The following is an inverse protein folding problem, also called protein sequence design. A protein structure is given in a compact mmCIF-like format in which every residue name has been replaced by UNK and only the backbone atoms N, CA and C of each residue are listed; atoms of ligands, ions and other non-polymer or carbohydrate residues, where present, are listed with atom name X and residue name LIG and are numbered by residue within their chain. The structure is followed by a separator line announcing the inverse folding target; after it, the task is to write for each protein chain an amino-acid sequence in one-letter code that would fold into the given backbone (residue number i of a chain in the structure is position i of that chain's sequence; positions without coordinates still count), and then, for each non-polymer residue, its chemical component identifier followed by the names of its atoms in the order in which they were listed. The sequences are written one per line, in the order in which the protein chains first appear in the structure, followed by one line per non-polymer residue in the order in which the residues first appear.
data_IF_091034030868
#
_entry.id   IF_091034030868
#
_cell.length_a   1.000
_cell.length_b   1.000
_cell.length_c   1.000
_cell.angle_alpha   90.00
_cell.angle_beta   90.00
_cell.angle_gamma   90.00
#
_symmetry.space_group_name_H-M   'P 1'
#
loop_
_entity.id
_entity.type
_entity.pdbx_description
1 polymer ?
#
# COMPACT_ATOMS: atom_id res chain seq x y z
N UNK A 1 15.85 4.57 4.67
CA UNK A 1 15.39 4.03 4.02
C UNK A 1 16.32 2.88 3.01
N UNK A 2 17.17 3.30 2.68
CA UNK A 2 17.83 2.07 1.82
C UNK A 2 18.83 0.80 2.48
N UNK A 3 19.11 1.76 3.65
CA UNK A 3 20.03 0.46 4.33
C UNK A 3 18.58 -0.80 4.86
N UNK A 4 17.61 -0.23 5.60
CA UNK A 4 16.89 -1.26 5.59
C UNK A 4 16.30 -2.26 4.39
N UNK A 5 16.37 -1.58 3.05
CA UNK A 5 15.66 -2.65 2.28
C UNK A 5 17.25 -3.52 2.04
N UNK A 6 18.58 -2.75 2.40
CA UNK A 6 19.68 -3.56 1.58
C UNK A 6 20.10 -4.55 2.53
N UNK A 7 20.11 -4.39 3.81
CA UNK A 7 20.30 -4.99 5.13
C UNK A 7 19.26 -5.76 5.59
N UNK A 8 17.86 -5.48 5.65
CA UNK A 8 16.69 -5.60 6.39
C UNK A 8 16.68 -4.86 7.51
N UNK A 9 15.82 -4.72 8.01
CA UNK A 9 14.94 -3.76 9.51
C UNK A 9 16.10 -3.96 10.39
N UNK A 10 15.92 -5.18 11.03
CA UNK A 10 16.48 -6.38 11.77
C UNK A 10 18.35 -6.57 11.97
N UNK A 11 19.07 -6.63 11.11
CA UNK A 11 20.05 -6.76 11.00
C UNK A 11 20.72 -4.98 10.76
N UNK A 12 20.05 -4.15 10.13
CA UNK A 12 20.65 -2.92 10.23
C UNK A 12 20.45 -2.52 11.57
N UNK A 13 22.08 -1.86 12.29
CA UNK A 13 22.28 -1.08 13.02
C UNK A 13 22.25 0.38 13.30
N UNK A 14 22.25 1.09 14.47
CA UNK A 14 22.47 2.37 14.47
C UNK A 14 23.59 3.25 13.88
N UNK A 15 24.71 2.27 14.56
CA UNK A 15 25.99 2.76 13.91
C UNK A 15 25.92 2.81 12.31
N UNK A 16 25.06 1.97 11.60
CA UNK A 16 25.29 2.03 10.15
C UNK A 16 24.88 3.25 9.50
N UNK A 17 23.24 3.28 10.31
CA UNK A 17 22.37 4.74 10.45
C UNK A 17 23.59 5.85 10.28
N UNK A 18 24.01 6.04 11.09
CA UNK A 18 24.36 7.31 11.73
C UNK A 18 26.33 7.58 10.53
N UNK A 19 26.24 6.67 10.65
CA UNK A 19 27.56 6.24 9.55
C UNK A 19 27.57 6.62 7.76
N UNK A 20 25.96 6.37 7.35
CA UNK A 20 25.46 6.61 6.34
C UNK A 20 25.47 7.91 6.04
N UNK A 21 24.66 8.36 6.99
CA UNK A 21 24.30 10.53 7.36
C UNK A 21 25.48 11.13 7.48
N UNK A 22 26.48 10.51 7.86
CA UNK A 22 27.75 11.30 8.69
C UNK A 22 27.77 11.77 9.89
N UNK A 23 26.72 11.13 10.71
CA UNK A 23 26.54 11.96 12.07
C UNK A 23 27.28 11.24 13.70
N UNK A 24 27.23 11.88 14.51
CA UNK A 24 27.38 10.96 15.40
C UNK A 24 25.97 10.40 15.49
N UNK A 25 26.34 9.37 17.00
CA UNK A 25 25.46 8.38 17.51
C UNK A 25 24.98 9.07 18.76
N UNK A 26 25.54 10.23 19.48
CA UNK A 26 25.02 10.84 20.15
C UNK A 26 23.93 12.22 19.47
N UNK A 27 24.31 12.71 17.95
CA UNK A 27 23.19 13.32 17.27
C UNK A 27 22.18 12.78 16.97
N UNK A 28 22.35 11.55 16.53
CA UNK A 28 21.11 10.17 16.35
C UNK A 28 20.15 10.33 17.87
N UNK A 29 20.41 9.99 18.97
CA UNK A 29 19.85 10.27 19.95
C UNK A 29 19.17 11.53 20.83
N UNK A 30 20.01 12.46 19.87
CA UNK A 30 19.33 13.90 19.93
C UNK A 30 17.75 13.28 19.71
N UNK A 31 17.42 13.08 18.52
CA UNK A 31 16.12 13.34 17.91
C UNK A 31 15.39 11.30 17.84
N UNK A 32 15.93 10.67 17.71
CA UNK A 32 15.45 9.13 18.16
C UNK A 32 15.60 8.02 19.22
N UNK A 33 14.88 7.93 19.72
CA UNK A 33 15.70 7.25 21.10
C UNK A 33 16.04 5.18 20.64
N UNK A 34 15.49 5.15 19.30
CA UNK A 34 15.72 4.03 19.16
C UNK A 34 15.39 3.83 17.39
N UNK A 35 15.78 2.20 16.65
CA UNK A 35 15.52 2.72 15.05
C UNK A 35 14.19 2.19 14.57
N UNK A 36 13.49 1.96 15.52
CA UNK A 36 11.71 1.20 15.59
C UNK A 36 11.34 2.82 15.88
N UNK A 37 11.57 4.13 16.09
CA UNK A 37 11.24 5.22 16.45
C UNK A 37 11.46 5.81 14.88
N UNK A 38 12.55 5.63 14.66
CA UNK A 38 13.21 6.00 12.60
C UNK A 38 12.09 5.16 12.00
N UNK A 39 11.66 4.18 11.95
CA UNK A 39 10.80 3.40 11.54
C UNK A 39 9.32 3.77 11.54
N UNK A 40 8.69 4.27 12.28
CA UNK A 40 7.33 4.45 13.09
C UNK A 40 7.59 6.24 11.98
N UNK A 41 8.87 7.03 12.24
CA UNK A 41 8.65 7.89 11.41
C UNK A 41 8.47 8.02 9.65
N UNK A 42 9.37 6.73 9.45
CA UNK A 42 9.01 6.54 7.94
C UNK A 42 7.73 5.98 7.43
N UNK A 43 7.25 5.22 8.03
CA UNK A 43 5.42 4.77 8.15
C UNK A 43 4.48 6.14 7.85
N UNK A 44 4.86 7.12 9.10
CA UNK A 44 4.35 8.32 8.81
C UNK A 44 4.16 9.43 7.70
N UNK A 45 5.48 9.08 7.20
CA UNK A 45 5.91 10.11 5.99
C UNK A 45 5.21 9.22 5.21
N UNK A 46 5.01 8.04 4.74
CA UNK A 46 4.57 7.02 3.70
C UNK A 46 3.42 6.75 3.69
N UNK A 47 2.39 7.28 5.33
CA UNK A 47 0.56 7.97 5.11
C UNK A 47 0.72 8.80 5.00
N UNK A 48 1.39 10.21 5.19
CA UNK A 48 1.10 11.69 4.33
C UNK A 48 1.47 11.35 3.00
N UNK A 49 1.80 11.15 2.33
CA UNK A 49 2.75 10.48 1.01
C UNK A 49 1.14 10.19 0.22
N UNK A 50 1.04 9.15 0.71
CA UNK A 50 -0.69 8.42 0.20
C UNK A 50 -1.63 9.26 0.33
N UNK A 51 -1.77 9.76 1.37
CA UNK A 51 -3.17 10.79 1.38
C UNK A 51 -3.15 12.34 0.70
N UNK A 52 -1.53 13.12 0.35
CA UNK A 52 -1.56 13.54 -0.70
C UNK A 52 -1.82 12.84 -2.26
N UNK A 53 -1.68 12.20 -2.29
CA UNK A 53 -1.84 11.07 -3.86
C UNK A 53 -3.47 11.20 -3.41
N UNK A 54 -4.19 10.62 -2.66
CA UNK A 54 -5.35 10.63 -3.10
C UNK A 54 -6.25 12.15 -3.09
N UNK A 55 -5.68 13.11 -2.52
CA UNK A 55 -6.02 14.52 -2.16
C UNK A 55 -6.04 14.94 -3.70
N UNK A 56 -4.93 14.36 -4.52
CA UNK A 56 -4.73 14.78 -6.31
C UNK A 56 -5.34 14.70 -6.97
N UNK A 57 -5.76 13.08 -6.80
CA UNK A 57 -6.87 12.25 -7.89
C UNK A 57 -8.16 13.41 -8.27
N UNK A 58 -8.19 13.13 -9.32
CA UNK A 58 -10.04 14.13 -9.89
C UNK A 58 -11.20 12.83 -9.97
N UNK A 59 -11.74 13.36 -8.87
CA UNK A 59 -12.70 12.49 -8.46
C UNK A 59 -14.33 12.97 -8.60
N UNK A 60 -14.09 13.56 -9.87
CA UNK A 60 -15.10 13.92 -10.71
C UNK A 60 -15.62 13.14 -11.42
N UNK A 61 -14.67 12.86 -12.15
CA UNK A 61 -14.66 11.51 -13.16
C UNK A 61 -15.56 10.31 -13.08
N UNK A 62 -15.99 9.54 -13.86
CA UNK A 62 -16.50 7.99 -14.18
C UNK A 62 -15.83 7.57 -12.67
N UNK A 63 -16.91 6.75 -11.80
CA UNK A 63 -16.36 6.02 -10.90
C UNK A 63 -15.32 4.91 -11.29
N UNK A 64 -15.41 3.91 -12.73
CA UNK A 64 -14.65 3.28 -12.94
C UNK A 64 -13.28 3.97 -13.43
N UNK A 65 -13.38 5.06 -14.24
CA UNK A 65 -12.03 5.88 -13.86
C UNK A 65 -11.48 6.17 -12.51
N UNK A 66 -11.72 6.83 -11.61
CA UNK A 66 -11.07 6.93 -10.44
C UNK A 66 -10.86 5.80 -9.96
N UNK A 67 -11.80 4.38 -10.02
CA UNK A 67 -11.08 3.14 -10.03
C UNK A 67 -9.70 2.92 -10.37
N UNK A 68 -9.29 3.18 -11.74
CA UNK A 68 -8.67 2.54 -12.56
C UNK A 68 -7.25 3.83 -11.80
N UNK A 69 -7.61 5.09 -12.13
CA UNK A 69 -6.43 5.76 -11.51
C UNK A 69 -5.69 5.43 -9.94
N UNK A 70 -6.67 5.29 -9.38
CA UNK A 70 -6.43 4.52 -7.52
C UNK A 70 -5.48 3.49 -7.58
N UNK A 71 -6.02 2.03 -8.78
CA UNK A 71 -5.17 1.32 -8.74
C UNK A 71 -4.11 1.39 -9.39
N UNK A 72 -3.96 2.44 -10.21
CA UNK A 72 -2.54 2.83 -10.85
C UNK A 72 -1.73 3.47 -9.67
N UNK A 73 -2.46 4.34 -8.75
CA UNK A 73 -1.26 5.12 -8.24
C UNK A 73 -1.12 4.29 -7.36
N UNK A 74 -2.01 2.94 -6.60
CA UNK A 74 -1.55 2.00 -5.00
C UNK A 74 -0.64 1.30 -5.89
N UNK A 75 -0.55 0.91 -7.12
CA UNK A 75 0.20 -0.05 -7.70
C UNK A 75 1.53 0.37 -7.78
N UNK A 76 2.05 2.10 -8.20
CA UNK A 76 2.80 2.58 -8.22
C UNK A 76 3.49 2.83 -6.74
N UNK A 77 2.57 3.26 -6.01
CA UNK A 77 2.80 3.46 -4.46
C UNK A 77 3.55 2.07 -3.64
N UNK A 78 2.76 0.69 -4.26
CA UNK A 78 3.41 -0.31 -3.69
C UNK A 78 4.59 -0.76 -4.45
N UNK A 79 4.95 -0.76 -5.16
CA UNK A 79 6.25 -1.00 -6.28
C UNK A 79 7.26 -0.25 -5.49
N UNK A 80 6.98 0.78 -5.11
CA UNK A 80 7.93 1.69 -4.84
C UNK A 80 8.54 1.40 -3.53
N UNK A 81 7.46 1.08 -2.52
CA UNK A 81 8.16 1.19 -1.08
C UNK A 81 7.60 -0.48 -0.21
N UNK A 82 7.31 -1.78 -1.27
CA UNK A 82 6.94 -2.85 -0.90
C UNK A 82 8.16 -3.86 -1.31
N UNK A 83 8.65 -3.45 -2.57
CA UNK A 83 9.72 -3.77 -3.20
C UNK A 83 10.91 -3.33 -2.50
N UNK A 84 10.95 -2.33 -1.26
CA UNK A 84 12.15 -2.21 -0.88
C UNK A 84 12.19 -2.52 0.54
N UNK A 85 11.07 -3.26 1.11
CA UNK A 85 11.10 -4.28 2.31
C UNK A 85 11.96 -5.51 2.03
N UNK A 86 12.43 -6.00 2.63
CA UNK A 86 13.34 -7.44 2.36
C UNK A 86 12.03 -8.12 2.80
N UNK A 87 11.13 -8.89 2.39
CA UNK A 87 9.77 -9.78 2.59
C UNK A 87 10.42 -10.81 3.71
N UNK A 88 11.78 -11.46 3.60
CA UNK A 88 12.19 -12.30 4.40
C UNK A 88 11.90 -12.05 6.01
N UNK A 89 11.60 -11.02 6.69
CA UNK A 89 11.68 -10.56 7.79
C UNK A 89 10.32 -9.93 7.98
N UNK A 90 9.15 -10.05 7.16
CA UNK A 90 7.80 -9.49 7.09
C UNK A 90 7.28 -9.39 8.82
N UNK A 91 7.18 -11.06 9.14
CA UNK A 91 6.68 -11.63 10.16
C UNK A 91 7.29 -10.78 11.72
N UNK A 92 8.18 -10.35 11.60
CA UNK A 92 8.43 -9.50 13.12
C UNK A 92 7.88 -8.43 12.89
N UNK A 93 7.78 -8.08 11.54
CA UNK A 93 7.03 -6.47 11.43
C UNK A 93 5.48 -6.52 11.84
N UNK A 94 4.74 -7.77 11.50
CA UNK A 94 3.63 -8.61 11.88
C UNK A 94 3.35 -8.64 13.33
N UNK A 95 4.11 -8.62 14.17
CA UNK A 95 4.57 -8.93 16.08
C UNK A 95 4.63 -7.07 16.70
N UNK A 96 4.94 -6.14 15.72
CA UNK A 96 5.24 -4.59 16.14
C UNK A 96 3.88 -4.47 15.82
N UNK A 97 2.93 -4.05 17.11
CA UNK A 97 1.98 -3.62 17.39
C UNK A 97 1.52 -2.11 16.68
N UNK A 98 2.47 -1.68 16.85
CA UNK A 98 2.65 -0.13 16.25
C UNK A 98 2.63 -0.47 14.82
N UNK A 99 3.25 -1.11 14.22
CA UNK A 99 3.48 -0.88 13.05
C UNK A 99 2.10 -1.52 12.57
N UNK A 100 1.39 -2.59 13.46
CA UNK A 100 -0.15 -2.99 12.88
C UNK A 100 -0.85 -1.95 12.11
N UNK A 101 -0.66 -1.03 13.39
CA UNK A 101 -1.70 0.24 13.84
C UNK A 101 -1.24 1.21 12.72
N UNK A 102 -0.41 1.34 12.10
CA UNK A 102 -0.11 2.23 11.06
C UNK A 102 -0.37 1.93 9.96
N UNK A 103 -0.23 0.85 9.68
CA UNK A 103 -0.77 -0.08 8.53
C UNK A 103 -2.64 -0.40 8.31
N UNK A 104 -2.86 -0.30 9.14
CA UNK A 104 -4.70 -0.26 9.58
C UNK A 104 -4.79 1.19 9.01
N UNK A 105 -4.62 1.95 9.83
CA UNK A 105 -4.63 3.36 9.78
C UNK A 105 -4.54 3.77 8.34
N UNK A 106 -3.66 3.30 7.26
CA UNK A 106 -3.69 3.59 6.15
C UNK A 106 -4.51 2.49 5.20
N UNK A 107 -4.74 1.29 5.79
CA UNK A 107 -5.45 0.09 5.03
C UNK A 107 -7.04 1.47 5.38
N UNK A 108 -7.20 1.69 6.13
CA UNK A 108 -8.40 2.59 6.43
C UNK A 108 -8.64 3.70 5.60
N UNK A 109 -7.85 4.41 5.57
CA UNK A 109 -8.21 5.91 4.69
C UNK A 109 -7.86 5.19 2.65
N UNK A 110 -7.44 4.27 2.51
CA UNK A 110 -7.02 4.11 1.10
C UNK A 110 -9.24 3.65 0.70
N UNK A 111 -9.32 2.63 2.22
CA UNK A 111 -10.39 2.25 1.91
C UNK A 111 -12.33 2.51 1.47
N UNK A 112 -11.93 4.06 2.73
CA UNK A 112 -12.88 5.22 3.01
C UNK A 112 -12.76 5.81 1.68
N UNK A 113 -11.51 5.99 0.97
CA UNK A 113 -11.82 7.03 -0.17
C UNK A 113 -12.36 5.88 -1.72
N UNK A 114 -11.95 4.48 -1.56
CA UNK A 114 -12.85 3.89 -2.26
C UNK A 114 -14.53 3.67 -2.10
N UNK A 115 -14.84 3.37 -1.18
CA UNK A 115 -16.15 3.61 -0.67
C UNK A 115 -16.89 4.86 -1.31
N UNK A 116 -16.36 6.34 -0.53
CA UNK A 116 -16.81 7.43 -0.95
C UNK A 116 -17.13 7.59 -2.50
N UNK A 117 -15.49 7.81 -2.82
CA UNK A 117 -15.00 8.28 -4.57
C UNK A 117 -15.40 7.36 -5.54
N UNK A 118 -16.10 5.69 -5.30
CA UNK A 118 -15.93 4.54 -6.37
C UNK A 118 -17.38 4.05 -6.05
N UNK A 119 -17.80 3.58 -4.52
CA UNK A 119 -18.85 2.18 -4.60
C UNK A 119 -19.68 3.03 -4.51
N UNK A 120 -20.37 4.00 -3.83
CA UNK A 120 -21.27 4.72 -3.54
C UNK A 120 -21.82 5.41 -4.39
N UNK A 121 -20.90 5.66 -5.56
CA UNK A 121 -21.20 6.67 -7.01
C UNK A 121 -21.47 5.07 -8.21
N UNK A 122 -21.10 4.52 -7.94
CA UNK A 122 -21.68 3.03 -8.76
C UNK A 122 -23.30 3.20 -8.99
N UNK A 123 -23.62 3.16 -10.06
CA UNK A 123 -25.27 3.32 -10.24
C UNK A 123 -24.91 1.45 -10.05
N UNK A 124 -26.98 1.77 -8.86
CA UNK A 124 -27.54 0.36 -8.72
C UNK A 124 -26.39 0.09 -6.86
N UNK A 125 -25.32 0.62 -6.30
CA UNK A 125 -25.05 0.73 -5.25
C UNK A 125 -26.21 0.13 -4.40
N UNK A 126 -26.31 1.71 -4.14
CA UNK A 126 -27.48 1.99 -2.76
C UNK A 126 -28.77 0.72 -2.99
N UNK A 127 -29.52 0.41 -3.83
CA UNK A 127 -30.28 -0.13 -3.99
C UNK A 127 -30.47 -1.86 -3.99
N UNK A 128 -29.21 -2.06 -3.69
CA UNK A 128 -29.17 -3.51 -3.35
C UNK A 128 -28.79 -3.99 -2.01
N UNK A 129 -28.90 -3.50 -1.17
CA UNK A 129 -28.66 -3.60 0.08
C UNK A 129 -27.19 -4.33 0.60
N UNK A 130 -26.59 -3.76 0.00
CA UNK A 130 -25.06 -4.50 -0.22
C UNK A 130 -24.25 -3.76 1.02
N UNK A 131 -23.88 -3.90 1.85
CA UNK A 131 -22.32 -3.10 2.74
C UNK A 131 -21.43 -2.89 2.06
N UNK A 132 -21.76 -1.25 1.75
CA UNK A 132 -20.71 -0.65 0.82
C UNK A 132 -19.64 -0.06 1.15
N UNK A 133 -18.91 -0.43 2.57
CA UNK A 133 -17.50 -0.45 2.99
C UNK A 133 -17.12 -1.81 2.61
N UNK A 134 -17.75 -3.12 2.72
CA UNK A 134 -17.36 -4.01 2.55
C UNK A 134 -17.08 -4.33 1.22
N UNK A 135 -17.81 -3.94 0.34
CA UNK A 135 -17.63 -3.76 -1.30
C UNK A 135 -15.94 -2.86 -1.62
N UNK A 136 -16.12 -1.52 -0.93
CA UNK A 136 -14.53 -1.07 -0.43
C UNK A 136 -13.03 -1.96 -0.29
N UNK A 137 -13.77 -2.52 0.69
CA UNK A 137 -12.91 -3.75 1.59
C UNK A 137 -12.05 -5.17 0.56
N UNK A 138 -13.44 -5.36 -0.08
CA UNK A 138 -13.25 -6.55 -1.01
C UNK A 138 -12.14 -5.90 -2.67
N UNK A 139 -12.66 -4.65 -2.80
CA UNK A 139 -11.89 -4.41 -4.24
C UNK A 139 -10.79 -3.88 -3.36
N UNK A 140 -9.91 -3.26 -2.63
CA UNK A 140 -8.95 -3.30 -1.69
C UNK A 140 -7.90 -4.49 -1.64
N UNK A 141 -8.62 -5.52 -0.85
CA UNK A 141 -8.11 -6.78 -0.48
C UNK A 141 -7.57 -7.12 -2.25
N UNK A 142 -8.70 -7.40 -3.11
CA UNK A 142 -8.30 -8.09 -4.37
C UNK A 142 -7.44 -7.27 -4.95
N UNK A 143 -6.96 -6.07 -5.12
CA UNK A 143 -5.81 -5.29 -5.33
C UNK A 143 -4.46 -6.12 -4.81
N UNK A 144 -4.69 -5.70 -3.66
CA UNK A 144 -3.18 -5.95 -2.73
C UNK A 144 -2.62 -7.85 -3.16
N UNK A 145 -3.52 -8.36 -3.38
CA UNK A 145 -3.26 -9.70 -3.37
C UNK A 145 -2.40 -9.87 -4.87
N UNK A 146 -3.24 -9.19 -6.30
CA UNK A 146 -3.26 -9.21 -7.18
C UNK A 146 -1.73 -8.67 -7.38
N UNK A 147 -1.06 -7.30 -7.00
CA UNK A 147 0.03 -6.78 -6.26
C UNK A 147 1.54 -7.58 -5.88
N UNK A 148 0.89 -7.78 -4.45
CA UNK A 148 2.03 -9.06 -3.48
C UNK A 148 2.02 -10.29 -4.75
N UNK A 149 1.27 -11.02 -5.54
CA UNK A 149 1.03 -12.18 -6.51
C UNK A 149 2.32 -11.68 -7.43
N UNK A 150 2.30 -10.39 -7.98
CA UNK A 150 2.84 -10.03 -9.18
C UNK A 150 4.56 -9.90 -8.59
N UNK A 151 4.66 -9.17 -7.49
CA UNK A 151 6.17 -9.40 -6.98
C UNK A 151 6.82 -10.19 -6.38
N UNK A 152 5.97 -11.26 -6.47
CA UNK A 152 6.46 -12.67 -5.88
C UNK A 152 7.06 -13.47 -7.14
N UNK A 153 5.51 -13.40 -7.60
CA UNK A 153 6.43 -13.67 -9.18
C UNK A 153 7.42 -13.59 -9.95
N UNK A 154 7.81 -12.32 -10.23
CA UNK A 154 8.80 -11.26 -10.22
C UNK A 154 10.12 -11.61 -10.19
N UNK A 155 9.86 -11.51 -8.51
CA UNK A 155 11.10 -11.90 -7.38
C UNK A 155 11.68 -13.51 -7.67
N UNK A 156 10.99 -14.38 -7.47
CA UNK A 156 11.33 -16.05 -7.65
C UNK A 156 11.29 -16.51 -9.11
N UNK A 157 11.26 -15.29 -9.94
CA UNK A 157 11.48 -15.86 -11.54
C UNK A 157 10.26 -17.08 -12.28
N UNK A 158 9.43 -17.11 -11.47
CA UNK A 158 8.33 -17.82 -11.70
C UNK A 158 7.98 -17.51 -13.15
N UNK A 159 7.33 -18.75 -13.62
CA UNK A 159 6.51 -18.43 -15.18
C UNK A 159 5.26 -17.63 -14.57
N UNK A 160 4.62 -17.01 -15.28
CA UNK A 160 3.27 -16.13 -14.89
C UNK A 160 2.50 -17.26 -15.31
N UNK A 161 1.86 -17.53 -14.25
CA UNK A 161 0.47 -18.62 -14.67
C UNK A 161 -0.67 -18.23 -15.57
N UNK A 162 -0.67 -17.01 -15.71
CA UNK A 162 -1.85 -16.40 -16.79
C UNK A 162 -0.85 -15.16 -17.21
N UNK A 163 -1.47 -15.43 -18.92
CA UNK A 163 -0.96 -14.35 -19.59
C UNK A 163 -1.56 -13.25 -19.55
N UNK A 164 -2.11 -12.82 -18.84
CA UNK A 164 -3.02 -11.13 -18.48
C UNK A 164 -1.84 -10.27 -17.84
N UNK A 165 -1.64 -8.86 -18.50
CA UNK A 165 -0.83 -7.71 -18.01
C UNK A 165 -2.14 -7.37 -16.52
N UNK A 166 -1.02 -6.51 -15.99
CA UNK A 166 -1.52 -5.76 -14.86
C UNK A 166 -2.72 -5.04 -15.12
N UNK A 167 -2.80 -4.53 -16.01
CA UNK A 167 -3.85 -3.54 -17.00
C UNK A 167 -5.03 -4.02 -17.07
N UNK A 168 -4.75 -5.18 -17.64
CA UNK A 168 -6.32 -6.22 -18.18
C UNK A 168 -6.73 -6.48 -16.86
N UNK A 169 -5.70 -6.85 -15.73
CA UNK A 169 -6.55 -7.73 -14.40
C UNK A 169 -7.58 -6.46 -14.06
N UNK A 170 -6.99 -5.48 -13.61
CA UNK A 170 -7.02 -3.78 -13.14
C UNK A 170 -8.76 -3.77 -14.37
N UNK A 171 -8.63 -3.74 -15.86
CA UNK A 171 -9.89 -3.47 -16.26
C UNK A 171 -11.09 -4.99 -15.97
N UNK A 172 -10.50 -5.76 -15.96
CA UNK A 172 -11.37 -6.93 -15.51
C UNK A 172 -12.10 -7.16 -14.13
N UNK A 173 -11.23 -6.44 -12.88
CA UNK A 173 -12.29 -6.38 -11.72
C UNK A 173 -13.05 -5.36 -11.94
N UNK A 174 -12.79 -4.23 -12.46
CA UNK A 174 -13.31 -2.75 -12.79
C UNK A 174 -14.40 -2.87 -13.27
N UNK A 175 -14.64 -3.83 -14.33
CA UNK A 175 -16.03 -4.12 -14.88
C UNK A 175 -16.99 -5.00 -14.51
N UNK A 176 -15.92 -6.23 -13.67
CA UNK A 176 -17.01 -7.40 -12.85
C UNK A 176 -17.70 -6.74 -11.89
N UNK A 177 -16.65 -6.01 -11.37
CA UNK A 177 -17.97 -5.01 -9.86
C UNK A 177 -18.90 -3.90 -10.36
N UNK A 178 -18.29 -3.52 -11.72
CA UNK A 178 -19.51 -2.67 -12.19
C UNK A 178 -20.70 -3.02 -12.43
N UNK A 179 -20.26 -4.25 -13.27
CA UNK A 179 -21.65 -5.27 -13.57
C UNK A 179 -22.56 -6.09 -12.25
N UNK A 180 -21.83 -5.98 -11.50
CA UNK A 180 -22.17 -6.85 -9.79
C UNK A 180 -23.05 -5.71 -9.33
N UNK A 181 -22.71 -4.25 -9.55
CA UNK A 181 -23.56 -3.43 -8.65
C UNK A 181 -24.54 -2.66 -9.58
N UNK A 182 -24.90 -2.73 -10.66
CA UNK A 182 -25.58 -2.45 -11.52
C UNK A 182 -26.90 -3.33 -11.07
#
# INVERSE_FOLDING_TARGET
MELFKENGYHATKVEEITKALGISKGNFYTYFNSKEEVLYEILGIMKEQRIDLLHEMDVDKDPKEVLRDFAESHRHFFLKYLKRVNLQNIEAFLKDEKIILHIEEIQDILIEFLQKNVVERMEGSKNKGYNLRFIAEFIFISMEGLFLDTCFTEELELKKKYEMTMEEKINQITEFINNALK
#
